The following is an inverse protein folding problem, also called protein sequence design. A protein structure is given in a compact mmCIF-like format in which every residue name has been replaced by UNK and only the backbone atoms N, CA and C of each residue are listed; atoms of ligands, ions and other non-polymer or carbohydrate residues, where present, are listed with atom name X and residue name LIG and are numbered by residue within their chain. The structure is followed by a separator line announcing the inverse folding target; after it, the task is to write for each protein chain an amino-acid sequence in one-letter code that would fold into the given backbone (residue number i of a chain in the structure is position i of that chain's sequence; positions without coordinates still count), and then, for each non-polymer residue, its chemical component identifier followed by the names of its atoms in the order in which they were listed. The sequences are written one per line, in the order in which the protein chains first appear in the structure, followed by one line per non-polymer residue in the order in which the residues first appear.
data_IF_935484564455
#
_entry.id   IF_935484564455
#
_cell.length_a   1.000
_cell.length_b   1.000
_cell.length_c   1.000
_cell.angle_alpha   90.00
_cell.angle_beta   90.00
_cell.angle_gamma   90.00
#
_symmetry.space_group_name_H-M   'P 1'
#
loop_
_entity.id
_entity.type
_entity.pdbx_description
1 polymer ?
#
# COMPACT_ATOMS: atom_id res chain seq x y z
N UNK A 1 18.30 2.10 1.04
CA UNK A 1 18.02 1.19 0.38
C UNK A 1 16.38 0.78 0.34
N UNK A 2 15.94 0.78 -1.05
CA UNK A 2 14.26 0.92 -1.12
C UNK A 2 13.57 -0.49 -0.28
N UNK A 3 12.95 -0.84 0.23
CA UNK A 3 12.22 -2.06 -0.03
C UNK A 3 11.89 -2.80 -1.32
N UNK A 4 11.74 -2.19 -2.51
CA UNK A 4 11.96 -2.38 -3.80
C UNK A 4 13.13 -3.08 -4.08
N UNK A 5 14.10 -2.18 -3.50
CA UNK A 5 15.61 -2.49 -4.22
C UNK A 5 15.85 -3.80 -3.44
N UNK A 6 15.78 -3.87 -2.23
CA UNK A 6 15.59 -5.58 -1.38
C UNK A 6 14.84 -6.47 -2.14
N UNK A 7 13.56 -6.41 -2.89
CA UNK A 7 13.29 -7.38 -3.70
C UNK A 7 13.80 -7.70 -4.63
N UNK A 8 13.88 -6.80 -5.31
CA UNK A 8 14.47 -7.15 -6.59
C UNK A 8 16.36 -7.68 -6.71
N UNK A 9 16.68 -7.45 -5.33
CA UNK A 9 18.45 -8.31 -5.13
C UNK A 9 17.55 -9.42 -4.38
N UNK A 10 16.74 -9.73 -3.56
CA UNK A 10 16.54 -11.17 -3.22
C UNK A 10 15.93 -12.24 -3.88
N UNK A 11 15.16 -11.67 -5.09
CA UNK A 11 13.97 -12.44 -5.56
C UNK A 11 15.03 -12.88 -7.28
N UNK A 12 14.95 -13.95 -7.47
CA UNK A 12 15.57 -14.30 -9.27
C UNK A 12 14.59 -13.88 -10.01
N UNK A 13 13.14 -14.14 -9.51
CA UNK A 13 12.17 -13.89 -10.88
C UNK A 13 11.17 -13.26 -9.81
N UNK A 14 10.88 -11.46 -9.69
CA UNK A 14 9.82 -11.08 -8.74
C UNK A 14 8.54 -11.07 -9.04
N UNK A 15 7.58 -11.79 -8.52
CA UNK A 15 6.76 -11.40 -8.45
C UNK A 15 5.62 -9.90 -8.39
N UNK A 16 4.20 -10.14 -9.19
CA UNK A 16 3.70 -8.41 -9.38
C UNK A 16 3.44 -8.43 -7.76
N UNK A 17 2.86 -9.46 -7.09
CA UNK A 17 2.36 -8.88 -5.42
C UNK A 17 3.74 -8.51 -4.41
N UNK A 18 5.03 -9.30 -5.13
CA UNK A 18 5.91 -8.71 -4.16
C UNK A 18 6.41 -7.09 -4.25
N UNK A 19 6.25 -7.32 -5.33
CA UNK A 19 6.89 -5.85 -6.16
C UNK A 19 6.24 -4.59 -5.35
N UNK A 20 4.68 -5.23 -5.35
CA UNK A 20 3.70 -3.92 -4.85
C UNK A 20 3.77 -3.36 -3.63
N UNK A 21 3.84 -4.96 -2.87
CA UNK A 21 4.29 -5.31 -1.32
C UNK A 21 5.57 -4.17 -0.60
N UNK A 22 6.44 -4.36 -1.74
CA UNK A 22 7.83 -3.27 -1.58
C UNK A 22 7.60 -2.00 -1.85
N UNK A 23 6.76 -1.84 -2.50
CA UNK A 23 6.77 -0.41 -3.13
C UNK A 23 5.69 0.18 -1.87
N UNK A 24 4.61 -0.89 -1.57
CA UNK A 24 3.37 -0.07 -0.54
C UNK A 24 4.77 0.06 0.76
N UNK A 25 5.49 -0.47 0.80
CA UNK A 25 5.71 -0.57 2.32
C UNK A 25 7.25 0.60 1.96
N UNK A 26 7.50 1.19 0.74
CA UNK A 26 8.07 2.22 0.70
C UNK A 26 7.61 3.32 0.43
N UNK A 27 6.15 3.76 0.01
CA UNK A 27 5.42 4.84 0.07
C UNK A 27 5.02 4.40 1.75
N UNK A 28 3.92 3.59 2.03
CA UNK A 28 3.59 3.69 3.89
C UNK A 28 5.07 3.11 4.72
N UNK A 29 4.61 2.98 5.89
CA UNK A 29 5.37 2.10 6.84
C UNK A 29 5.13 0.51 6.64
N UNK A 30 5.85 -0.13 6.78
CA UNK A 30 5.74 -1.31 6.55
C UNK A 30 4.78 -2.40 7.94
N UNK A 31 5.05 -1.09 9.15
CA UNK A 31 4.20 -1.89 10.16
C UNK A 31 2.37 -1.71 9.77
N UNK A 32 2.13 -0.28 9.23
CA UNK A 32 0.83 -0.09 8.81
C UNK A 32 0.18 -1.13 7.50
N UNK A 33 1.26 -1.40 6.43
CA UNK A 33 0.73 -2.64 5.39
C UNK A 33 0.59 -3.67 5.89
N UNK A 34 1.63 -4.01 7.12
CA UNK A 34 1.83 -5.51 7.72
C UNK A 34 0.12 -5.42 8.51
N UNK A 35 -0.67 -4.73 9.25
CA UNK A 35 -1.82 -4.66 10.04
C UNK A 35 -2.77 -4.67 9.25
N UNK A 36 -2.63 -3.55 7.58
CA UNK A 36 -3.62 -4.27 6.20
C UNK A 36 -3.99 -5.62 5.94
N UNK A 37 -2.75 -5.95 5.54
CA UNK A 37 -2.54 -7.77 4.90
C UNK A 37 -2.74 -8.20 6.12
N UNK A 38 -3.20 -8.09 7.59
CA UNK A 38 -3.30 -9.17 8.60
C UNK A 38 -2.14 -9.71 8.90
N UNK A 39 -0.76 -9.54 8.69
CA UNK A 39 0.43 -10.35 9.08
C UNK A 39 1.46 -9.09 9.34
N UNK A 40 2.52 -10.03 10.69
CA UNK A 40 3.38 -8.92 11.00
C UNK A 40 4.55 -8.17 10.00
N UNK A 41 5.01 -7.16 10.38
CA UNK A 41 5.73 -6.61 9.80
C UNK A 41 7.52 -7.35 9.57
N UNK A 42 7.77 -7.94 10.44
CA UNK A 42 8.89 -9.31 10.32
C UNK A 42 8.69 -10.05 9.18
N UNK A 43 7.25 -10.80 9.02
CA UNK A 43 7.06 -11.84 8.10
C UNK A 43 6.81 -10.89 6.62
N UNK A 44 6.39 -9.55 6.71
CA UNK A 44 6.63 -9.01 5.41
C UNK A 44 8.09 -8.60 4.49
N UNK A 45 8.93 -8.16 5.68
CA UNK A 45 10.32 -8.08 5.78
C UNK A 45 11.28 -9.34 5.23
N UNK A 46 10.75 -10.74 5.93
CA UNK A 46 11.19 -11.73 5.52
C UNK A 46 10.69 -11.97 4.24
N UNK A 47 9.53 -12.18 3.51
CA UNK A 47 8.84 -12.19 2.48
C UNK A 47 9.43 -11.06 1.43
N UNK A 48 9.65 -10.25 1.16
CA UNK A 48 10.65 -9.14 0.61
C UNK A 48 11.66 -9.64 0.25
N UNK A 49 12.26 -9.86 1.21
CA UNK A 49 13.71 -10.90 1.38
C UNK A 49 14.07 -12.07 0.41
N UNK A 50 13.07 -12.99 0.39
CA UNK A 50 13.01 -13.70 0.03
C UNK A 50 13.78 -15.24 1.23
N UNK A 51 13.09 -14.70 2.28
CA UNK A 51 13.70 -16.06 3.42
C UNK A 51 12.27 -16.13 4.16
N UNK A 52 11.08 -15.93 3.48
CA UNK A 52 10.00 -16.39 4.33
C UNK A 52 9.73 -18.28 3.84
N UNK A 53 9.97 -18.86 4.84
CA UNK A 53 10.17 -20.10 4.70
C UNK A 53 8.58 -20.79 4.92
N UNK A 54 7.56 -20.20 5.25
CA UNK A 54 6.09 -20.58 5.29
C UNK A 54 5.61 -20.35 4.12
N UNK A 55 3.77 -20.14 4.07
CA UNK A 55 3.24 -20.47 3.25
C UNK A 55 2.81 -19.46 2.29
N UNK A 56 3.55 -19.32 1.22
CA UNK A 56 3.91 -17.84 0.71
C UNK A 56 2.62 -17.51 -0.27
N UNK A 57 1.55 -18.91 -0.49
CA UNK A 57 0.44 -18.93 -1.38
C UNK A 57 -0.80 -18.11 -0.60
N UNK A 58 -0.57 -17.83 0.80
CA UNK A 58 -1.25 -17.46 1.60
C UNK A 58 -1.02 -15.98 2.04
N UNK A 59 -0.02 -15.65 2.03
CA UNK A 59 0.40 -14.04 1.95
C UNK A 59 0.24 -13.50 0.75
N UNK A 60 0.65 -14.45 -0.95
CA UNK A 60 0.15 -13.47 -1.54
C UNK A 60 -1.49 -13.39 -1.93
N UNK A 61 -2.27 -14.48 -1.40
CA UNK A 61 -3.51 -14.20 -1.37
C UNK A 61 -4.46 -13.11 -0.42
N UNK A 62 -3.64 -12.93 0.85
CA UNK A 62 -4.03 -11.45 1.52
C UNK A 62 -3.26 -10.62 1.09
N UNK A 63 -2.19 -10.59 0.51
CA UNK A 63 -1.58 -9.17 -0.39
C UNK A 63 -2.34 -9.07 -1.61
N UNK A 64 -2.68 -10.15 -2.25
CA UNK A 64 -3.78 -10.04 -3.12
C UNK A 64 -4.73 -9.18 -2.56
N UNK A 65 -5.69 -9.83 -2.25
CA UNK A 65 -6.74 -9.50 -1.79
C UNK A 65 -7.21 -7.99 -0.71
N UNK A 66 -5.79 -7.60 -0.13
CA UNK A 66 -5.87 -6.98 0.35
C UNK A 66 -5.11 -5.20 -0.34
N UNK A 67 -4.08 -5.69 -0.65
CA UNK A 67 -3.68 -4.44 -1.47
C UNK A 67 -4.04 -4.61 -2.91
N UNK A 68 -4.33 -5.54 -3.60
CA UNK A 68 -4.52 -5.58 -5.05
C UNK A 68 -6.05 -5.32 -4.98
N UNK A 69 -6.99 -6.17 -4.62
CA UNK A 69 -8.23 -6.01 -4.58
C UNK A 69 -9.51 -5.56 -4.09
N UNK A 70 -9.09 -4.66 -2.82
CA UNK A 70 -9.47 -3.82 -1.77
C UNK A 70 -10.16 -2.88 -2.54
N UNK A 71 -11.42 -2.93 -3.14
CA UNK A 71 -11.98 -1.39 -3.16
C UNK A 71 -12.49 -0.35 -2.19
N UNK A 72 -12.28 0.63 -2.11
CA UNK A 72 -12.78 1.38 -1.07
C UNK A 72 -13.93 2.37 -1.54
N UNK A 73 -14.89 2.89 -1.03
CA UNK A 73 -16.24 4.28 -1.27
C UNK A 73 -15.36 5.19 -0.85
N UNK A 74 -14.96 5.93 -1.37
CA UNK A 74 -14.68 7.58 -1.58
C UNK A 74 -15.83 7.82 -1.67
N UNK A 75 -15.65 9.04 -0.53
CA UNK A 75 -16.89 9.81 -0.57
C UNK A 75 -17.19 11.44 -1.38
N UNK A 76 -15.99 11.38 -1.86
CA UNK A 76 -15.73 12.60 -3.27
C UNK A 76 -15.80 11.47 -4.72
N UNK A 77 -14.83 10.61 -5.31
CA UNK A 77 -14.31 9.89 -6.16
C UNK A 77 -15.23 8.45 -6.45
N UNK A 78 -16.23 8.25 -5.75
CA UNK A 78 -17.31 6.59 -5.61
C UNK A 78 -15.83 5.74 -4.96
N UNK A 79 -16.41 4.59 -5.84
CA UNK A 79 -15.74 3.19 -5.76
C UNK A 79 -14.19 3.17 -6.10
N UNK A 80 -13.52 3.06 -5.71
CA UNK A 80 -11.78 3.10 -6.10
C UNK A 80 -10.84 2.27 -5.25
N UNK A 81 -9.88 1.83 -6.31
CA UNK A 81 -9.21 1.03 -5.38
C UNK A 81 -8.93 1.50 -4.39
N UNK A 82 -8.33 0.44 -3.24
CA UNK A 82 -7.75 1.55 -1.89
C UNK A 82 -6.20 1.59 -2.31
N UNK A 83 -5.21 1.33 -3.57
CA UNK A 83 -4.33 1.95 -3.77
C UNK A 83 -4.27 3.36 -4.15
N UNK A 84 -5.41 3.45 -4.67
CA UNK A 84 -5.61 5.10 -5.44
C UNK A 84 -6.36 6.11 -4.45
N UNK A 85 -6.94 5.39 -3.62
CA UNK A 85 -7.18 6.03 -2.27
C UNK A 85 -6.04 6.19 -1.14
N UNK A 86 -5.10 5.61 -0.95
CA UNK A 86 -3.85 5.79 -0.29
C UNK A 86 -2.69 6.90 -0.94
N UNK A 87 -2.95 6.82 -2.46
CA UNK A 87 -2.45 7.72 -3.26
C UNK A 87 -2.61 9.02 -2.89
N UNK A 88 -4.24 9.56 -2.85
CA UNK A 88 -4.70 10.81 -2.60
C UNK A 88 -4.40 10.88 -1.25
N UNK A 89 -4.59 10.10 -0.11
CA UNK A 89 -4.13 10.40 1.19
C UNK A 89 -2.75 11.15 1.28
N UNK A 90 -1.77 9.98 0.84
CA UNK A 90 -0.52 10.34 1.09
C UNK A 90 0.13 11.99 0.48
N UNK A 91 -0.78 12.01 -0.91
CA UNK A 91 -0.68 13.56 -1.59
C UNK A 91 -1.37 14.83 -0.90
N UNK A 92 -2.44 14.41 -0.01
CA UNK A 92 -3.24 15.53 0.67
C UNK A 92 -2.26 15.53 1.93
N UNK A 93 -1.25 15.31 2.59
CA UNK A 93 -0.13 15.74 2.95
C UNK A 93 0.41 16.83 2.84
N UNK A 94 0.68 17.51 1.33
CA UNK A 94 1.26 18.27 1.18
C UNK A 94 0.23 19.04 0.59
N UNK A 95 0.56 20.44 0.95
CA UNK A 95 -0.41 21.18 -0.19
C UNK A 95 0.15 21.70 -1.10
N UNK A 96 -0.75 21.13 -2.21
CA UNK A 96 -0.28 21.84 -3.53
C UNK A 96 -1.28 22.83 -4.39
N UNK A 97 -1.25 23.47 -5.08
CA UNK A 97 -2.63 24.38 -5.87
C UNK A 97 -2.63 23.85 -7.40
N UNK A 98 -1.22 22.60 -8.07
CA UNK A 98 -0.87 22.91 -9.49
C UNK A 98 -2.03 22.23 -9.70
N UNK A 99 -3.06 21.95 -9.35
CA UNK A 99 -4.27 21.27 -10.03
C UNK A 99 -5.35 21.44 -9.11
N UNK A 100 -6.51 21.43 -9.89
CA UNK A 100 -7.93 22.03 -9.14
C UNK A 100 -8.55 20.56 -8.10
N UNK A 101 -8.14 19.36 -8.97
CA UNK A 101 -8.59 18.43 -8.45
C UNK A 101 -7.62 17.84 -7.19
N UNK A 102 -6.14 18.16 -7.60
CA UNK A 102 -5.57 17.97 -6.26
C UNK A 102 -6.09 19.03 -4.70
N UNK A 103 -6.29 20.06 -5.35
CA UNK A 103 -6.88 20.84 -4.09
C UNK A 103 -8.21 20.41 -3.44
N UNK A 104 -8.89 19.99 -4.53
CA UNK A 104 -10.20 19.06 -3.74
C UNK A 104 -9.96 18.10 -3.19
N UNK A 105 -9.79 17.45 -3.55
CA UNK A 105 -8.66 15.87 -2.84
C UNK A 105 -7.95 15.97 -1.51
N UNK A 106 -7.04 17.18 -1.54
CA UNK A 106 -6.67 17.92 -0.51
C UNK A 106 -7.91 18.29 0.87
N UNK A 107 -8.45 18.79 0.29
CA UNK A 107 -9.61 19.06 1.31
C UNK A 107 -10.68 17.94 1.88
N UNK A 108 -10.66 17.19 0.82
CA UNK A 108 -11.75 15.81 0.73
C UNK A 108 -10.88 14.87 1.81
N UNK A 109 -9.81 14.74 1.78
CA UNK A 109 -8.70 13.58 2.32
C UNK A 109 -8.67 14.03 3.78
N UNK A 110 -8.90 15.37 3.77
CA UNK A 110 -8.78 15.83 4.93
C UNK A 110 -9.50 16.16 6.41
N UNK A 111 -10.64 16.13 5.33
CA UNK A 111 -12.25 16.00 6.27
C UNK A 111 -12.63 14.45 6.29
N UNK A 112 -11.98 13.63 5.46
CA UNK A 112 -12.19 12.09 5.22
C UNK A 112 -12.60 11.37 6.47
N UNK A 113 -13.77 10.74 6.57
CA UNK A 113 -14.43 9.95 8.07
C UNK A 113 -12.95 8.54 8.24
N UNK A 114 -12.60 8.27 7.27
CA UNK A 114 -11.43 6.61 7.28
C UNK A 114 -10.63 7.53 7.66
N UNK A 115 -10.18 8.68 7.81
CA UNK A 115 -8.88 8.93 7.86
C UNK A 115 -8.32 9.61 9.62
N UNK A 116 -9.14 9.33 10.14
CA UNK A 116 -9.05 9.68 11.78
C UNK A 116 -8.70 8.10 12.75
N UNK A 117 -9.43 7.09 12.17
CA UNK A 117 -9.12 5.66 13.06
C UNK A 117 -8.03 5.06 13.36
#
# INVERSE_FOLDING_TARGET
MSHRDKAAAAWPDLPDWVAVLAERCDQASQQKVARTVGYSAATLSYVIGNRYNGDLGKVEQAVRATLMAAEVACPELGTMALVQCMEWRERAKTFETTSSLRRQMYDACRSCPFNGE
#
